data_IF_027351852850
#
_entry.id   IF_027351852850
#
_cell.length_a   1.000
_cell.length_b   1.000
_cell.length_c   1.000
_cell.angle_alpha   90.00
_cell.angle_beta   90.00
_cell.angle_gamma   90.00
#
_symmetry.space_group_name_H-M   'P 1'
#
loop_
_entity.id
_entity.type
_entity.pdbx_description
1 polymer ?
#
# COMPACT_ATOMS: atom_id res chain seq x y z
N UNK A 1 0.98 5.56 25.44
CA UNK A 1 1.37 4.01 24.84
C UNK A 1 1.74 4.97 23.09
N UNK A 2 2.60 4.52 22.40
CA UNK A 2 2.99 4.71 21.13
C UNK A 2 1.89 3.56 19.90
N UNK A 3 1.33 4.44 19.26
CA UNK A 3 0.12 3.59 17.69
C UNK A 3 1.33 3.31 17.40
N UNK A 4 1.18 1.90 16.75
CA UNK A 4 1.81 1.06 15.68
C UNK A 4 1.01 1.39 14.24
N UNK A 5 1.64 1.86 12.98
CA UNK A 5 1.37 1.92 12.07
C UNK A 5 1.93 0.87 11.13
N UNK A 6 1.36 -0.45 10.37
CA UNK A 6 1.40 -1.17 9.66
C UNK A 6 1.09 -0.65 8.49
N UNK A 7 2.23 -0.76 7.43
CA UNK A 7 2.32 -0.99 5.95
C UNK A 7 2.29 -2.59 5.20
N UNK A 8 1.70 -2.87 4.48
CA UNK A 8 1.09 -3.84 3.95
C UNK A 8 0.92 -4.13 1.98
N UNK A 9 1.68 -4.84 2.04
CA UNK A 9 1.30 -4.70 -0.06
C UNK A 9 2.76 -5.41 -0.40
N UNK A 10 2.77 -4.98 -1.55
CA UNK A 10 3.81 -5.55 -2.75
C UNK A 10 5.00 -4.62 -3.25
N UNK A 11 5.92 -4.55 -3.78
CA UNK A 11 7.09 -3.90 -4.35
C UNK A 11 7.06 -2.60 -4.19
N UNK A 12 5.86 -1.80 -4.51
CA UNK A 12 5.64 -0.56 -4.02
C UNK A 12 6.23 -0.12 -2.58
N UNK A 13 5.55 -1.20 -1.42
CA UNK A 13 5.45 -0.59 -0.40
C UNK A 13 7.04 -1.24 0.31
N UNK A 14 7.27 -2.26 -0.19
CA UNK A 14 9.06 -3.16 0.16
C UNK A 14 9.96 -2.06 0.04
N UNK A 15 9.77 -1.64 -1.16
CA UNK A 15 11.22 -0.48 -1.83
C UNK A 15 12.09 -0.61 -1.14
N UNK A 16 12.47 -2.09 -1.16
CA UNK A 16 13.88 -2.44 -0.82
C UNK A 16 14.48 -2.56 0.45
N UNK A 17 12.95 -2.57 1.30
CA UNK A 17 13.16 -2.82 2.68
C UNK A 17 14.39 -4.34 3.57
N UNK A 18 15.24 -3.96 4.19
CA UNK A 18 15.82 -5.03 5.10
C UNK A 18 15.02 -5.82 5.97
N UNK A 19 14.84 -7.14 5.59
CA UNK A 19 14.47 -8.31 6.56
C UNK A 19 14.97 -8.44 7.93
N UNK A 20 15.30 -7.15 8.66
CA UNK A 20 15.72 -7.37 9.87
C UNK A 20 13.96 -7.64 10.76
N UNK A 21 14.66 -8.01 12.06
CA UNK A 21 13.90 -8.40 13.02
C UNK A 21 12.82 -6.57 13.54
N UNK A 22 11.57 -6.41 14.09
CA UNK A 22 11.23 -5.44 14.10
C UNK A 22 11.83 -4.41 15.58
N UNK A 23 12.94 -5.72 16.01
CA UNK A 23 13.03 -5.20 17.21
C UNK A 23 14.47 -4.72 17.34
N UNK A 24 14.93 -4.95 16.28
CA UNK A 24 16.40 -4.51 15.61
C UNK A 24 16.41 -2.89 15.66
N UNK A 25 17.55 -2.19 16.84
CA UNK A 25 17.60 -1.05 16.60
C UNK A 25 18.14 -0.05 15.20
N UNK A 26 18.51 -1.11 14.13
CA UNK A 26 18.20 -0.73 12.75
C UNK A 26 17.25 -0.54 11.99
N UNK A 27 16.01 -1.00 12.44
CA UNK A 27 14.71 -1.69 11.66
C UNK A 27 14.67 0.49 10.90
N UNK A 28 14.06 1.08 11.67
CA UNK A 28 13.77 2.63 10.79
C UNK A 28 14.98 2.79 10.27
N UNK A 29 15.77 2.48 10.25
CA UNK A 29 17.12 2.96 9.30
C UNK A 29 16.87 2.04 7.70
N UNK A 30 16.32 0.68 8.01
CA UNK A 30 16.64 0.22 7.23
C UNK A 30 15.26 -1.04 6.56
N UNK A 31 14.79 -1.13 7.79
CA UNK A 31 13.80 -2.17 7.42
C UNK A 31 12.37 -2.03 7.21
N UNK A 32 12.24 -0.15 7.08
CA UNK A 32 11.07 0.59 6.06
C UNK A 32 11.45 0.36 5.11
N UNK A 33 12.31 0.48 4.39
CA UNK A 33 12.71 0.62 2.99
C UNK A 33 13.26 1.98 2.27
N UNK A 34 13.27 2.32 1.41
CA UNK A 34 13.13 3.36 0.49
C UNK A 34 12.15 4.26 -0.22
N UNK A 35 11.15 3.89 0.04
CA UNK A 35 9.51 4.18 -0.24
C UNK A 35 9.10 5.06 0.24
N UNK A 36 7.44 5.28 0.08
CA UNK A 36 6.51 6.11 0.59
C UNK A 36 6.09 5.58 2.04
N UNK A 37 6.28 4.39 2.81
CA UNK A 37 6.02 3.85 4.12
C UNK A 37 7.52 4.91 5.05
N UNK A 38 8.66 4.75 4.26
CA UNK A 38 10.40 5.76 5.13
C UNK A 38 9.57 6.67 5.31
N UNK A 39 9.36 7.63 4.02
CA UNK A 39 9.20 9.17 4.24
C UNK A 39 7.38 9.60 5.12
N UNK A 40 6.90 8.47 5.27
CA UNK A 40 5.74 8.54 6.00
C UNK A 40 6.11 8.91 7.52
N UNK A 41 7.11 7.84 7.64
CA UNK A 41 7.67 7.44 8.73
C UNK A 41 8.50 8.62 9.37
N UNK A 42 9.58 9.06 8.47
CA UNK A 42 10.39 10.37 8.61
C UNK A 42 9.57 11.77 8.96
N UNK A 43 8.37 11.74 8.41
CA UNK A 43 7.71 13.30 8.11
C UNK A 43 6.72 13.22 10.32
N UNK A 44 6.20 12.08 10.09
CA UNK A 44 5.66 11.77 11.33
C UNK A 44 6.83 11.41 12.89
N UNK A 45 7.71 11.01 12.32
CA UNK A 45 9.10 11.47 13.70
C UNK A 45 8.89 12.57 13.89
N UNK A 46 9.55 13.33 13.07
CA UNK A 46 9.83 14.52 12.61
C UNK A 46 8.22 15.82 13.22
N UNK A 47 7.66 15.31 13.44
CA UNK A 47 6.22 16.50 14.13
C UNK A 47 6.19 15.84 15.23
N UNK A 48 5.77 14.44 15.18
CA UNK A 48 5.42 14.03 16.47
C UNK A 48 5.97 13.05 17.63
N UNK A 49 7.73 13.18 17.05
CA UNK A 49 8.13 12.16 17.85
C UNK A 49 8.77 10.81 18.08
N UNK A 50 7.59 10.46 19.53
CA UNK A 50 7.84 8.68 19.90
C UNK A 50 6.29 8.81 19.22
N UNK A 51 5.07 9.00 18.75
CA UNK A 51 3.74 8.63 19.27
C UNK A 51 3.42 7.61 18.45
N UNK A 52 3.93 7.39 17.28
CA UNK A 52 4.45 6.24 16.51
C UNK A 52 5.81 5.36 16.19
N UNK A 53 5.11 3.69 16.13
CA UNK A 53 6.12 2.72 15.89
C UNK A 53 5.56 2.36 14.63
N UNK A 54 6.81 2.35 13.26
CA UNK A 54 6.20 2.13 12.23
C UNK A 54 6.89 0.46 11.71
N UNK A 55 5.94 -0.20 11.08
CA UNK A 55 6.25 -1.43 10.79
C UNK A 55 5.81 -1.59 8.88
N UNK A 56 6.82 -1.85 7.98
CA UNK A 56 6.92 -2.13 6.82
C UNK A 56 7.27 -3.49 6.49
N UNK A 57 5.66 -4.55 5.99
CA UNK A 57 5.49 -5.92 5.51
C UNK A 57 5.26 -5.97 4.33
N UNK A 58 5.57 -4.85 3.39
CA UNK A 58 5.35 -5.04 1.84
C UNK A 58 6.51 -5.80 1.49
N UNK A 59 5.68 -6.80 0.50
CA UNK A 59 6.71 -7.99 0.08
C UNK A 59 6.64 -7.76 -1.44
N UNK A 60 7.81 -7.84 -2.21
CA UNK A 60 7.58 -7.81 -4.15
C UNK A 60 7.40 -8.64 -4.75
N UNK A 61 6.29 -8.64 -5.55
CA UNK A 61 5.53 -9.51 -6.21
C UNK A 61 4.05 -10.31 -5.20
N UNK A 62 4.05 -9.78 -4.28
CA UNK A 62 3.07 -10.44 -3.63
C UNK A 62 1.15 -9.98 -4.60
N UNK A 63 0.80 -10.21 -4.08
CA UNK A 63 -0.92 -10.41 -4.72
C UNK A 63 -1.33 -10.41 -3.57
N UNK A 64 -3.01 -10.11 -3.82
CA UNK A 64 -3.74 -9.95 -2.78
C UNK A 64 -3.95 -11.49 -1.64
N UNK A 65 -3.85 -12.92 -2.81
CA UNK A 65 -3.93 -14.16 -2.31
C UNK A 65 -2.87 -14.08 -1.44
N UNK A 66 -1.39 -13.55 -1.70
CA UNK A 66 -0.18 -13.95 -1.02
C UNK A 66 -0.62 -13.21 0.52
N UNK A 67 -1.10 -11.97 0.18
CA UNK A 67 -1.07 -11.55 1.17
C UNK A 67 -2.09 -11.96 2.57
N UNK A 68 -3.09 -12.84 2.46
CA UNK A 68 -3.64 -13.32 3.18
C UNK A 68 -3.44 -14.62 3.22
N UNK A 69 -2.24 -15.53 2.62
CA UNK A 69 -1.57 -16.80 3.01
C UNK A 69 -0.62 -16.26 4.11
N UNK A 70 0.09 -15.08 4.25
CA UNK A 70 0.84 -14.52 5.50
C UNK A 70 0.02 -13.63 6.54
N UNK A 71 -0.99 -13.26 6.99
CA UNK A 71 -1.67 -12.33 7.00
C UNK A 71 -2.01 -12.61 8.68
N UNK A 72 -1.84 -13.79 9.39
CA UNK A 72 -1.56 -13.88 10.57
C UNK A 72 -0.41 -13.65 11.37
N UNK A 73 0.82 -13.88 10.39
CA UNK A 73 1.90 -13.57 11.32
C UNK A 73 2.61 -12.16 11.15
N UNK A 74 1.85 -11.79 9.51
CA UNK A 74 2.39 -10.17 9.22
C UNK A 74 1.54 -9.15 9.39
N UNK A 75 0.26 -9.58 10.04
CA UNK A 75 -0.54 -8.38 10.66
C UNK A 75 -1.06 -9.11 11.96
N UNK A 76 -1.93 -9.81 12.02
CA UNK A 76 -3.05 -9.95 13.31
C UNK A 76 -1.99 -10.51 14.24
N UNK A 77 -1.05 -10.91 14.57
CA UNK A 77 -0.20 -11.25 15.53
C UNK A 77 1.04 -9.98 15.92
N UNK A 78 1.17 -8.89 15.01
CA UNK A 78 1.58 -7.49 15.02
C UNK A 78 0.45 -6.76 15.68
N UNK A 79 -0.81 -6.75 16.31
CA UNK A 79 -1.55 -5.79 16.36
C UNK A 79 -1.73 -4.62 16.16
N UNK A 80 -1.41 -4.40 15.04
CA UNK A 80 -1.18 -2.68 14.52
C UNK A 80 -2.82 -1.95 15.25
N UNK A 81 -2.59 -0.29 15.62
CA UNK A 81 -3.59 0.35 15.66
C UNK A 81 -3.99 1.29 14.20
N UNK A 82 -2.60 0.99 13.40
CA UNK A 82 -3.03 1.66 12.19
C UNK A 82 -2.53 0.70 11.16
N UNK A 83 -3.37 0.39 9.75
CA UNK A 83 -3.00 -0.83 8.99
C UNK A 83 -3.25 0.04 7.78
N UNK A 84 -2.46 0.16 6.72
CA UNK A 84 -1.85 0.86 4.99
C UNK A 84 -1.76 -0.69 4.50
N UNK A 85 -2.57 -0.41 3.47
CA UNK A 85 -2.68 -1.45 2.65
C UNK A 85 -2.70 -0.84 1.14
N UNK A 86 -1.84 -1.05 0.36
CA UNK A 86 -1.67 -0.70 -0.92
C UNK A 86 -1.09 -2.20 -2.07
N UNK A 87 -2.29 -2.90 -2.91
CA UNK A 87 -1.86 -4.17 -3.53
C UNK A 87 -3.10 -4.12 -4.41
N UNK A 88 -2.41 -4.86 -5.84
CA UNK A 88 -3.53 -5.39 -6.45
C UNK A 88 -3.17 -4.79 -7.96
N UNK A 89 -1.74 -4.34 -7.98
CA UNK A 89 -1.27 -4.60 -9.43
C UNK A 89 -0.13 -5.63 -9.94
N UNK A 90 0.04 -6.80 -9.05
CA UNK A 90 0.61 -7.91 -9.15
C UNK A 90 -0.49 -9.04 -9.88
N UNK A 91 -1.45 -8.66 -9.40
CA UNK A 91 -3.00 -9.72 -9.75
C UNK A 91 -3.00 -9.03 -10.94
N UNK A 92 -2.45 -8.38 -11.46
CA UNK A 92 -2.86 -8.09 -12.92
C UNK A 92 -1.61 -8.65 -13.73
N UNK A 93 -0.12 -7.80 -13.34
CA UNK A 93 0.68 -8.19 -13.81
C UNK A 93 1.18 -9.80 -13.72
N UNK A 94 1.08 -10.43 -12.78
CA UNK A 94 1.48 -12.05 -12.56
C UNK A 94 0.43 -12.93 -14.26
N UNK A 95 -0.88 -12.08 -14.36
CA UNK A 95 -1.54 -12.52 -15.42
C UNK A 95 -1.17 -12.29 -16.59
N UNK A 96 -0.62 -11.06 -16.93
CA UNK A 96 0.00 -10.46 -18.51
C UNK A 96 1.24 -11.43 -18.42
N UNK A 97 1.49 -11.53 -17.49
CA UNK A 97 3.51 -12.58 -17.44
C UNK A 97 3.31 -13.62 -17.64
N UNK A 98 2.51 -14.85 -16.58
CA UNK A 98 2.66 -16.13 -16.84
C UNK A 98 1.24 -16.63 -16.61
N UNK A 99 0.49 -16.30 -16.57
CA UNK A 99 -1.09 -16.75 -16.40
C UNK A 99 -1.39 -17.05 -14.59
N UNK A 100 -0.56 -16.50 -13.90
CA UNK A 100 -0.51 -16.55 -12.72
C UNK A 100 -1.59 -15.34 -11.85
N UNK A 101 -2.27 -14.55 -12.61
CA UNK A 101 -2.87 -13.53 -11.84
C UNK A 101 -4.22 -13.68 -10.93
N UNK A 102 -4.93 -12.81 -10.39
CA UNK A 102 -5.94 -13.23 -9.39
C UNK A 102 -7.34 -12.24 -10.13
N UNK A 103 -8.53 -13.18 -10.61
CA UNK A 103 -9.08 -12.50 -11.32
C UNK A 103 -9.88 -11.46 -10.64
N UNK A 104 -10.71 -10.53 -10.91
CA UNK A 104 -10.97 -9.08 -10.21
C UNK A 104 -12.28 -9.98 -9.43
N UNK A 105 -13.04 -10.46 -9.44
CA UNK A 105 -13.90 -10.81 -8.44
C UNK A 105 -13.49 -11.58 -7.05
N UNK A 106 -12.24 -12.97 -7.66
CA UNK A 106 -11.23 -13.06 -6.42
C UNK A 106 -10.56 -12.30 -5.70
N UNK A 107 -10.36 -11.83 -6.76
CA UNK A 107 -9.48 -10.27 -6.05
C UNK A 107 -10.14 -9.06 -4.94
N UNK A 108 -11.71 -8.74 -4.74
CA UNK A 108 -12.28 -8.58 -3.87
C UNK A 108 -12.68 -9.15 -2.69
N UNK A 109 -12.85 -10.46 -3.08
CA UNK A 109 -13.09 -11.58 -2.21
C UNK A 109 -12.39 -12.08 -0.96
N UNK A 110 -11.20 -11.98 -1.38
CA UNK A 110 -9.70 -11.91 -0.85
C UNK A 110 -9.48 -10.93 -0.06
N UNK A 111 -9.85 -9.95 -0.85
CA UNK A 111 -9.74 -8.28 -0.10
C UNK A 111 -10.52 -8.09 1.15
N UNK A 112 -11.84 -8.62 0.68
CA UNK A 112 -12.72 -8.44 2.06
C UNK A 112 -12.17 -9.68 2.93
N UNK A 113 -12.35 -10.77 2.65
CA UNK A 113 -11.74 -11.93 3.70
C UNK A 113 -10.65 -11.23 4.66
N UNK A 114 -9.73 -10.67 4.02
CA UNK A 114 -8.70 -10.09 5.07
C UNK A 114 -8.69 -9.14 5.61
N UNK A 115 -10.21 -7.95 5.74
CA UNK A 115 -10.68 -7.31 6.21
C UNK A 115 -11.40 -7.57 7.25
N UNK A 116 -12.13 -8.60 6.85
CA UNK A 116 -13.29 -9.10 8.02
C UNK A 116 -12.74 -9.78 9.13
N UNK A 117 -11.69 -10.68 8.28
CA UNK A 117 -10.43 -10.84 9.81
C UNK A 117 -9.97 -10.27 10.45
N UNK A 118 -9.30 -9.71 10.06
CA UNK A 118 -9.12 -8.01 10.24
C UNK A 118 -9.59 -7.86 11.61
N UNK A 119 -10.88 -7.32 11.36
CA UNK A 119 -11.86 -6.61 11.94
C UNK A 119 -12.59 -7.17 13.38
N UNK A 120 -12.23 -8.89 12.86
CA UNK A 120 -12.88 -9.64 13.87
C UNK A 120 -11.67 -9.92 15.25
N UNK A 121 -10.55 -9.75 14.96
CA UNK A 121 -9.36 -10.35 15.74
C UNK A 121 -9.02 -8.47 16.44
N UNK A 122 -9.17 -7.41 15.23
CA UNK A 122 -8.80 -6.29 15.80
C UNK A 122 -9.98 -5.24 15.64
N UNK A 123 -11.20 -4.57 16.74
CA UNK A 123 -12.25 -4.41 16.13
C UNK A 123 -11.72 -2.77 16.01
N UNK A 124 -10.67 -2.18 16.82
CA UNK A 124 -10.64 -0.71 17.14
C UNK A 124 -9.68 -0.87 15.90
N UNK A 125 -9.21 -1.35 15.31
CA UNK A 125 -8.30 -1.25 14.00
C UNK A 125 -8.76 0.09 13.39
N UNK A 126 -7.67 1.05 12.73
CA UNK A 126 -8.16 1.82 11.73
C UNK A 126 -7.49 1.21 10.12
N UNK A 127 -8.14 1.58 9.46
CA UNK A 127 -8.04 0.98 8.20
C UNK A 127 -7.34 2.35 6.50
N UNK A 128 -6.39 2.45 6.38
CA UNK A 128 -5.95 3.32 5.14
C UNK A 128 -6.14 2.49 3.69
N UNK A 129 -6.84 2.48 3.20
CA UNK A 129 -6.92 1.55 1.74
C UNK A 129 -6.54 2.39 0.73
N UNK A 130 -5.44 2.06 0.06
CA UNK A 130 -4.53 2.84 -1.17
C UNK A 130 -5.09 2.09 -2.87
N UNK A 131 -5.51 3.24 -3.09
CA UNK A 131 -5.37 2.48 -4.99
C UNK A 131 -4.93 2.09 -5.30
N UNK A 132 -4.73 1.11 -6.23
CA UNK A 132 -3.87 0.71 -7.09
C UNK A 132 -3.28 1.49 -8.52
N UNK A 133 -2.28 1.49 -8.80
CA UNK A 133 -2.39 2.55 -9.69
C UNK A 133 -1.91 2.45 -10.82
N UNK A 134 -1.10 2.64 -12.50
CA UNK A 134 -0.77 2.35 -13.37
C UNK A 134 -0.74 3.49 -14.54
N UNK A 135 0.17 3.31 -15.16
CA UNK A 135 0.62 4.52 -16.76
C UNK A 135 0.81 3.70 -17.44
N UNK A 136 0.38 3.99 -18.50
CA UNK A 136 0.31 3.13 -20.03
C UNK A 136 1.61 3.13 -20.59
N UNK A 137 2.87 2.74 -20.04
CA UNK A 137 3.94 2.60 -20.76
C UNK A 137 4.82 1.63 -20.01
N UNK A 138 6.29 1.74 -20.64
CA UNK A 138 7.42 0.19 -20.67
C UNK A 138 6.69 -1.14 -20.04
N UNK A 139 6.36 -1.07 -19.11
CA UNK A 139 6.14 -2.87 -18.42
C UNK A 139 4.02 -2.61 -18.94
N UNK A 140 3.38 -1.57 -18.83
CA UNK A 140 1.74 -1.65 -18.71
C UNK A 140 1.83 -1.33 -20.50
N UNK A 141 1.16 -2.63 -20.36
CA UNK A 141 -0.12 -2.42 -22.14
C UNK A 141 -1.22 -1.88 -21.69
N UNK A 142 -1.43 -1.49 -22.97
CA UNK A 142 -3.08 -0.98 -22.76
C UNK A 142 -4.39 -1.62 -22.14
N UNK A 143 -3.98 -3.06 -22.68
CA UNK A 143 -4.51 -4.26 -22.12
C UNK A 143 -4.80 -3.75 -19.98
N UNK A 144 -3.82 -3.63 -19.74
CA UNK A 144 -4.00 -3.23 -17.97
C UNK A 144 -4.78 -2.22 -17.90
N UNK A 145 -5.45 -1.43 -18.67
CA UNK A 145 -5.85 -0.34 -18.01
C UNK A 145 -7.12 -0.66 -17.40
N UNK A 146 -8.31 -1.50 -18.07
CA UNK A 146 -9.55 -1.84 -18.14
C UNK A 146 -9.83 -2.52 -16.74
N UNK A 147 -8.69 -3.20 -16.39
CA UNK A 147 -8.47 -4.32 -15.54
C UNK A 147 -8.16 -3.38 -13.82
N UNK A 148 -7.07 -2.89 -14.00
CA UNK A 148 -6.76 -1.91 -13.26
C UNK A 148 -8.25 -0.48 -12.81
N UNK A 149 -8.87 -0.27 -13.25
CA UNK A 149 -10.09 0.89 -13.28
C UNK A 149 -11.19 -0.27 -12.52
N UNK A 150 -11.17 -1.77 -12.59
CA UNK A 150 -12.02 -2.50 -12.59
C UNK A 150 -11.54 -2.36 -10.49
N UNK A 151 -10.33 -2.72 -10.36
CA UNK A 151 -9.58 -3.18 -9.07
C UNK A 151 -9.44 -1.93 -8.28
N UNK A 152 -9.49 -0.60 -9.07
CA UNK A 152 -9.85 0.99 -7.87
C UNK A 152 -10.72 0.93 -7.77
N UNK A 153 -12.10 0.07 -8.46
CA UNK A 153 -13.58 0.65 -7.95
C UNK A 153 -13.49 -0.44 -6.97
N UNK A 154 -13.07 -1.44 -7.29
CA UNK A 154 -13.17 -2.65 -5.74
C UNK A 154 -12.59 -1.81 -4.46
N UNK A 155 -11.59 -1.28 -4.88
CA UNK A 155 -11.16 -0.75 -3.55
C UNK A 155 -11.33 0.17 -2.88
N UNK A 156 -12.31 0.98 -4.02
CA UNK A 156 -13.01 2.05 -3.64
C UNK A 156 -14.41 1.72 -2.90
N UNK A 157 -14.81 0.66 -3.04
CA UNK A 157 -16.35 0.14 -2.72
C UNK A 157 -15.96 -0.47 -1.39
N UNK A 158 -15.00 -0.97 -1.55
CA UNK A 158 -14.75 -2.15 0.08
C UNK A 158 -13.79 -0.86 1.32
N UNK A 159 -13.64 0.38 0.63
CA UNK A 159 -13.09 1.56 1.58
C UNK A 159 -14.20 2.02 2.51
N UNK A 160 -15.03 2.45 1.41
CA UNK A 160 -16.72 2.89 1.67
C UNK A 160 -17.36 1.47 2.44
N UNK A 161 -17.75 0.48 2.13
CA UNK A 161 -18.28 -0.68 2.91
C UNK A 161 -17.61 -1.07 4.25
N UNK A 162 -15.85 -0.80 4.70
CA UNK A 162 -15.48 -0.93 5.77
C UNK A 162 -15.04 0.52 6.70
N UNK A 163 -15.67 1.71 6.17
CA UNK A 163 -15.70 2.90 6.52
C UNK A 163 -14.11 3.09 6.60
N UNK A 164 -13.36 2.60 5.78
CA UNK A 164 -11.96 3.31 5.84
C UNK A 164 -11.92 4.25 5.06
N UNK A 165 -10.63 4.85 5.40
CA UNK A 165 -9.88 6.24 4.90
C UNK A 165 -9.19 6.00 3.39
N UNK A 166 -9.93 6.33 1.69
CA UNK A 166 -9.46 5.82 0.76
C UNK A 166 -8.59 7.26 0.26
N UNK A 167 -7.42 6.47 -0.12
CA UNK A 167 -6.18 7.08 -0.70
C UNK A 167 -6.44 7.38 -2.34
N UNK A 168 -7.13 7.81 -3.15
CA UNK A 168 -6.71 7.63 -4.43
C UNK A 168 -6.35 8.19 -5.55
N UNK A 169 -5.23 7.16 -5.62
CA UNK A 169 -3.31 7.64 -5.69
C UNK A 169 -4.02 7.80 -7.71
N UNK A 170 -4.58 7.01 -8.25
CA UNK A 170 -4.20 7.28 -9.52
C UNK A 170 -4.69 8.83 -9.93
N UNK A 171 -5.57 9.27 -9.33
CA UNK A 171 -6.38 11.08 -9.91
C UNK A 171 -5.30 11.85 -9.39
N UNK A 172 -4.61 11.18 -8.11
CA UNK A 172 -3.37 12.30 -7.68
C UNK A 172 -1.88 12.25 -8.81
N UNK A 173 -2.30 10.96 -9.28
CA UNK A 173 -0.87 10.59 -10.18
C UNK A 173 -1.28 11.03 -11.53
N UNK A 174 -2.47 11.44 -12.39
CA UNK A 174 -3.13 11.96 -13.45
C UNK A 174 -3.06 13.53 -13.12
N UNK A 175 -3.23 13.91 -12.20
CA UNK A 175 -2.83 15.58 -11.40
C UNK A 175 -1.35 16.20 -11.76
N UNK A 176 -0.63 15.04 -11.43
CA UNK A 176 1.22 15.27 -11.58
C UNK A 176 1.70 15.18 -12.73
N UNK A 177 1.18 15.03 -13.53
CA UNK A 177 1.49 15.06 -15.06
C UNK A 177 1.24 16.40 -16.09
N UNK A 178 0.34 17.30 -14.89
CA UNK A 178 0.89 18.70 -15.11
C UNK A 178 2.25 18.94 -14.39
N UNK A 179 2.59 18.69 -14.08
CA UNK A 179 4.10 19.10 -13.46
C UNK A 179 5.07 18.24 -14.22
N UNK A 180 5.10 17.24 -14.58
CA UNK A 180 6.54 16.05 -14.78
C UNK A 180 5.50 14.91 -16.00
N UNK A 181 6.28 14.26 -16.92
CA UNK A 181 5.62 13.38 -17.47
C UNK A 181 6.42 12.43 -16.63
N UNK A 182 5.37 11.26 -17.11
CA UNK A 182 4.90 9.91 -16.41
C UNK A 182 6.35 9.53 -15.95
N UNK A 183 7.76 9.19 -16.69
CA UNK A 183 8.65 8.59 -16.25
C UNK A 183 9.34 9.15 -14.90
N UNK A 184 9.21 10.52 -14.83
CA UNK A 184 9.24 11.31 -13.73
C UNK A 184 8.79 11.03 -12.45
N UNK A 185 7.76 10.21 -12.69
CA UNK A 185 6.78 9.69 -11.24
C UNK A 185 6.80 7.82 -11.53
N UNK A 186 6.70 7.26 -12.19
CA UNK A 186 7.16 5.84 -12.23
C UNK A 186 8.11 5.47 -13.42
N UNK A 187 9.00 4.59 -12.81
CA UNK A 187 9.97 4.13 -13.51
C UNK A 187 9.38 3.24 -15.03
N UNK A 188 8.47 2.23 -14.97
CA UNK A 188 8.33 1.42 -15.46
C UNK A 188 6.57 1.57 -16.07
N UNK A 189 5.90 2.18 -15.30
CA UNK A 189 4.17 2.62 -15.63
C UNK A 189 3.56 2.09 -13.97
N UNK A 190 4.44 1.52 -13.42
CA UNK A 190 3.56 0.72 -12.04
C UNK A 190 4.60 1.02 -10.61
N UNK A 191 6.31 1.35 -10.53
CA UNK A 191 7.33 1.62 -9.54
C UNK A 191 7.26 2.91 -9.54
N UNK A 192 6.92 3.39 -8.21
CA UNK A 192 7.52 5.26 -8.52
C UNK A 192 8.84 5.53 -8.22
N UNK A 193 9.03 6.28 -8.68
CA UNK A 193 10.41 6.90 -8.60
C UNK A 193 10.35 8.03 -7.17
N UNK A 194 11.36 7.95 -6.91
CA UNK A 194 11.53 9.22 -5.49
C UNK A 194 10.48 10.48 -5.54
N UNK A 195 10.26 10.78 -6.36
CA UNK A 195 9.08 11.98 -6.47
C UNK A 195 7.53 11.77 -6.35
N UNK A 196 7.37 9.91 -7.02
CA UNK A 196 6.61 8.93 -7.23
C UNK A 196 5.80 8.79 -5.70
N UNK A 197 7.12 8.46 -4.73
CA UNK A 197 6.81 7.62 -3.25
C UNK A 197 6.39 8.89 -2.48
N UNK A 198 6.73 10.32 -2.96
CA UNK A 198 6.85 11.31 -2.06
C UNK A 198 5.38 11.49 -2.03
N UNK A 199 5.29 11.52 -3.61
CA UNK A 199 3.52 11.93 -4.15
C UNK A 199 2.50 10.94 -3.04
N UNK A 200 2.69 9.72 -3.18
CA UNK A 200 2.36 8.36 -2.24
C UNK A 200 2.35 8.68 -1.09
N UNK A 201 3.16 9.26 -0.28
CA UNK A 201 3.17 9.96 0.99
C UNK A 201 2.59 11.02 1.58
N UNK A 202 2.44 12.18 0.97
CA UNK A 202 1.85 13.22 1.06
C UNK A 202 0.31 13.08 0.98
N UNK A 203 -0.03 12.16 -0.05
CA UNK A 203 -1.38 11.97 -0.39
C UNK A 203 -1.68 11.02 0.89
N UNK A 204 -0.85 9.96 1.44
CA UNK A 204 -1.41 9.79 3.05
C UNK A 204 -1.75 10.45 3.73
N UNK A 205 -0.70 10.75 4.26
CA UNK A 205 -0.49 11.67 5.27
C UNK A 205 -1.74 12.42 5.49
N UNK A 206 -2.31 13.37 4.61
CA UNK A 206 -3.35 14.53 3.96
C UNK A 206 -4.84 13.48 4.56
N UNK A 207 -4.63 12.30 3.94
CA UNK A 207 -6.00 11.63 3.87
C UNK A 207 -6.09 10.79 5.40
N UNK A 208 -5.02 10.16 6.23
CA UNK A 208 -5.18 9.50 6.92
C UNK A 208 -4.74 10.65 8.27
N UNK A 209 -4.92 12.11 8.19
CA UNK A 209 -5.08 13.12 9.03
C UNK A 209 -5.87 12.61 10.78
N UNK A 210 -7.67 12.54 9.98
CA UNK A 210 -8.31 12.57 11.31
C UNK A 210 -7.81 11.16 12.09
N UNK A 211 -6.61 10.01 11.53
CA UNK A 211 -6.54 9.01 12.59
C UNK A 211 -5.25 9.53 13.51
N UNK A 212 -4.22 10.85 12.76
CA UNK A 212 -3.41 10.51 13.33
C UNK A 212 -3.10 11.50 14.65
N UNK A 213 -4.33 11.85 15.30
CA UNK A 213 -4.87 12.79 16.33
C UNK A 213 -4.87 11.83 17.85
#
# INVERSE_FOLDING_TARGET
MSRTILFQGDSITDCGRARIEITDPAYLRSGLGLGYPYLIAARLLCDRGEDFNFYNFGISGNRVVDLYARWKADCINLRPDILSILIGVNDTWHEKARQNGVEVPRYEQFYRMLLDWTLKELPEIKLVLLEPFVFPFSAVGGDWIEESDQRREVVAGIAKDYGAVFVPLQSILNNALKVAPQEHWLADGVHPMPAGHQLIADAWIKAAAPLLN
#
